data_IF_336370581977
#
_entry.id   IF_336370581977
#
_cell.length_a   1.000
_cell.length_b   1.000
_cell.length_c   1.000
_cell.angle_alpha   90.00
_cell.angle_beta   90.00
_cell.angle_gamma   90.00
#
_symmetry.space_group_name_H-M   'P 1'
#
loop_
_entity.id
_entity.type
_entity.pdbx_description
1 polymer ?
#
# COMPACT_ATOMS: atom_id res chain seq x y z
N UNK A 1 21.45 18.21 13.36
CA UNK A 1 20.05 17.74 13.49
C UNK A 1 20.01 16.66 11.96
N UNK A 2 20.30 15.69 12.07
CA UNK A 2 19.99 14.47 11.08
C UNK A 2 19.10 14.89 10.09
N UNK A 3 19.50 14.80 8.53
CA UNK A 3 18.07 15.40 7.54
C UNK A 3 17.26 14.10 7.16
N UNK A 4 17.21 12.66 8.22
CA UNK A 4 16.10 12.19 8.24
C UNK A 4 14.84 12.43 9.33
N UNK A 5 15.39 13.17 10.56
CA UNK A 5 14.85 13.86 11.31
C UNK A 5 14.13 15.05 11.20
N UNK A 6 14.65 15.78 9.56
CA UNK A 6 13.88 16.69 9.19
C UNK A 6 12.80 16.34 7.99
N UNK A 7 12.77 15.24 7.32
CA UNK A 7 12.13 14.43 6.66
C UNK A 7 10.88 13.77 7.80
N UNK A 8 11.65 13.02 8.98
CA UNK A 8 9.93 12.75 9.67
C UNK A 8 9.03 13.89 9.60
N UNK A 9 9.86 15.35 10.50
CA UNK A 9 9.10 16.71 10.70
C UNK A 9 8.43 16.98 9.47
N UNK A 10 8.86 16.94 8.42
CA UNK A 10 8.15 16.99 7.18
C UNK A 10 6.96 16.47 6.31
N UNK A 11 7.07 14.82 7.15
CA UNK A 11 6.29 14.16 6.85
C UNK A 11 5.21 14.00 8.04
N UNK A 12 5.18 15.06 8.91
CA UNK A 12 3.81 14.88 9.96
C UNK A 12 3.41 16.91 9.51
N UNK A 13 3.81 17.32 8.70
CA UNK A 13 3.94 18.82 8.18
C UNK A 13 2.94 19.26 7.46
N UNK A 14 1.61 19.65 7.65
CA UNK A 14 0.43 19.81 6.81
C UNK A 14 0.79 20.61 5.80
N UNK A 15 1.98 21.38 5.28
CA UNK A 15 1.93 22.04 4.38
C UNK A 15 1.64 21.57 3.30
N UNK A 16 1.18 21.95 2.17
CA UNK A 16 1.43 22.06 0.84
C UNK A 16 2.53 21.65 -0.29
N UNK A 17 3.72 22.84 0.28
CA UNK A 17 5.02 22.33 -0.47
C UNK A 17 6.05 20.68 0.90
N UNK A 18 5.12 20.44 1.52
CA UNK A 18 6.13 19.33 2.52
C UNK A 18 6.53 17.95 1.12
N UNK A 19 5.90 17.58 0.32
CA UNK A 19 6.34 16.68 -0.87
C UNK A 19 7.63 17.34 -1.18
N UNK A 20 7.61 18.07 -2.22
CA UNK A 20 8.66 18.80 -2.87
C UNK A 20 10.12 18.79 -1.69
N UNK A 21 9.52 19.26 -1.27
CA UNK A 21 10.65 19.85 0.30
C UNK A 21 11.32 18.33 0.59
N UNK A 22 10.39 17.06 0.98
CA UNK A 22 11.27 16.25 1.56
C UNK A 22 11.72 15.53 0.24
N UNK A 23 11.14 15.48 -0.92
CA UNK A 23 12.01 15.11 -1.89
C UNK A 23 13.04 15.29 -1.96
N UNK A 24 13.47 17.05 -2.47
CA UNK A 24 14.51 17.66 -2.40
C UNK A 24 15.47 17.30 -1.57
N UNK A 25 15.23 16.92 0.16
CA UNK A 25 16.01 16.74 1.03
C UNK A 25 16.63 15.30 0.88
N UNK A 26 15.24 14.31 0.05
CA UNK A 26 16.10 12.64 0.15
C UNK A 26 17.34 12.98 -1.08
N UNK A 27 16.94 13.68 -2.49
CA UNK A 27 17.71 13.41 -3.15
C UNK A 27 19.14 15.21 -3.27
N UNK A 28 19.13 15.49 -2.08
CA UNK A 28 20.52 15.95 -1.21
C UNK A 28 20.97 15.49 -0.61
N UNK A 29 20.71 14.23 -0.16
CA UNK A 29 20.58 13.09 0.67
C UNK A 29 21.69 12.14 -0.37
N UNK A 30 20.74 12.11 -1.36
CA UNK A 30 21.75 11.07 -2.45
C UNK A 30 23.10 11.71 -3.11
N UNK A 31 23.39 12.84 -3.65
CA UNK A 31 24.25 13.86 -3.81
C UNK A 31 25.30 13.61 -2.82
N UNK A 32 24.86 14.12 -1.74
CA UNK A 32 26.14 14.44 -1.10
C UNK A 32 26.89 13.16 -0.40
N UNK A 33 26.09 11.91 -0.54
CA UNK A 33 26.57 10.42 -0.79
C UNK A 33 27.47 10.09 -1.64
N UNK A 34 27.04 10.65 -3.11
CA UNK A 34 27.67 10.53 -3.99
C UNK A 34 29.25 11.21 -4.25
N UNK A 35 28.62 12.58 -3.48
CA UNK A 35 30.09 13.29 -3.00
C UNK A 35 30.86 12.73 -2.64
N UNK A 36 30.96 11.53 -1.58
CA UNK A 36 31.46 10.91 -0.21
C UNK A 36 31.75 10.72 0.49
N UNK A 37 30.14 11.71 1.11
CA UNK A 37 29.75 11.46 2.18
C UNK A 37 28.96 10.98 2.80
N UNK A 38 29.62 9.77 3.48
CA UNK A 38 28.91 8.65 3.86
C UNK A 38 27.79 8.17 5.10
N UNK A 39 28.06 9.63 5.98
CA UNK A 39 26.63 9.73 7.04
C UNK A 39 25.62 9.83 5.98
N UNK A 40 25.38 10.70 5.00
CA UNK A 40 24.14 10.92 4.32
C UNK A 40 23.50 10.03 3.61
N UNK A 41 24.20 8.77 3.50
CA UNK A 41 23.75 7.54 2.55
C UNK A 41 21.78 7.34 3.28
N UNK A 42 21.13 7.49 2.25
CA UNK A 42 19.72 7.35 2.33
C UNK A 42 19.24 6.23 3.17
N UNK A 43 18.60 5.62 4.18
CA UNK A 43 18.02 4.53 4.19
C UNK A 43 16.73 4.22 4.01
N UNK A 44 15.91 3.58 4.43
CA UNK A 44 14.97 2.78 4.15
C UNK A 44 13.89 4.11 4.79
N UNK A 45 14.54 4.41 6.14
CA UNK A 45 13.06 5.47 6.28
C UNK A 45 13.09 6.36 6.19
N UNK A 46 14.00 6.95 5.38
CA UNK A 46 13.97 8.29 4.72
C UNK A 46 13.28 8.17 3.80
N UNK A 47 13.19 6.69 2.67
CA UNK A 47 12.27 6.76 1.42
C UNK A 47 11.05 6.57 2.09
N UNK A 48 10.85 5.68 3.33
CA UNK A 48 9.19 5.57 4.12
C UNK A 48 8.41 7.01 4.45
N UNK A 49 9.36 7.74 5.50
CA UNK A 49 8.86 9.20 5.61
C UNK A 49 8.35 10.12 3.93
N UNK A 50 9.30 9.68 3.06
CA UNK A 50 9.00 10.49 1.71
C UNK A 50 7.48 9.69 1.48
N UNK A 51 7.53 8.61 1.17
CA UNK A 51 6.18 7.96 0.79
C UNK A 51 5.07 8.44 1.79
N UNK A 52 5.55 8.70 3.30
CA UNK A 52 4.44 8.86 3.87
C UNK A 52 4.11 10.67 3.65
N UNK A 53 4.74 11.72 3.11
CA UNK A 53 4.29 12.67 2.56
C UNK A 53 3.74 12.64 1.16
N UNK A 54 3.78 11.37 0.40
CA UNK A 54 3.15 11.33 -0.72
C UNK A 54 1.74 11.02 -0.86
N UNK A 55 1.61 10.04 0.02
CA UNK A 55 -0.02 9.31 0.62
C UNK A 55 -0.56 10.09 1.38
N UNK A 56 -0.35 11.30 2.13
CA UNK A 56 -0.77 12.13 3.03
C UNK A 56 -1.45 13.83 1.75
N UNK A 57 -0.69 13.40 0.69
CA UNK A 57 -1.32 14.74 -0.20
C UNK A 57 -1.52 13.95 -1.51
N UNK A 58 -2.02 12.72 -1.69
CA UNK A 58 -2.51 11.68 -2.53
C UNK A 58 -1.82 11.52 -4.16
N UNK A 59 -0.39 11.71 -3.76
CA UNK A 59 0.41 11.26 -4.64
C UNK A 59 0.61 10.24 -5.40
N UNK A 60 -0.04 9.88 -6.33
CA UNK A 60 0.03 8.52 -6.13
C UNK A 60 1.17 8.04 -7.26
N UNK A 61 0.81 8.55 -8.06
CA UNK A 61 2.62 8.58 -8.97
C UNK A 61 3.67 8.49 -8.50
N UNK A 62 3.78 9.56 -8.07
CA UNK A 62 5.04 9.81 -7.33
C UNK A 62 5.47 8.64 -6.17
N UNK A 63 4.31 8.41 -5.45
CA UNK A 63 4.60 6.99 -4.84
C UNK A 63 5.04 5.41 -5.01
N UNK A 64 4.47 5.34 -6.31
CA UNK A 64 4.44 4.65 -7.40
C UNK A 64 5.78 4.18 -7.97
N UNK A 65 6.59 5.75 -8.13
CA UNK A 65 7.66 5.42 -8.82
C UNK A 65 9.00 4.93 -7.75
N UNK A 66 8.56 6.15 -6.46
CA UNK A 66 9.67 5.53 -5.28
C UNK A 66 9.51 4.43 -4.86
N UNK A 67 8.25 3.22 -4.87
CA UNK A 67 8.66 2.46 -4.94
C UNK A 67 9.51 1.49 -5.78
N UNK A 68 9.41 1.78 -7.17
CA UNK A 68 10.28 1.36 -8.43
C UNK A 68 11.63 1.61 -7.83
N UNK A 69 11.89 3.24 -7.73
CA UNK A 69 13.07 3.62 -7.20
C UNK A 69 13.95 2.69 -5.61
N UNK A 70 12.84 2.51 -5.18
CA UNK A 70 13.72 1.68 -3.86
C UNK A 70 13.75 0.25 -4.33
N UNK A 71 12.68 -0.31 -4.87
CA UNK A 71 12.97 -1.60 -5.49
C UNK A 71 14.90 -1.74 -6.25
N UNK A 72 15.11 -0.34 -7.07
CA UNK A 72 16.47 -0.94 -7.78
C UNK A 72 17.74 -0.54 -7.17
N UNK A 73 17.23 0.02 -5.94
CA UNK A 73 18.68 0.31 -5.19
C UNK A 73 18.78 -0.45 -4.00
N UNK A 74 17.55 -1.46 -3.83
CA UNK A 74 18.03 -2.35 -3.16
C UNK A 74 18.52 -3.73 -4.09
N UNK A 75 17.72 -3.71 -5.12
CA UNK A 75 18.63 -4.86 -5.86
C UNK A 75 19.59 -4.61 -6.79
N UNK A 76 20.39 -3.07 -6.58
CA UNK A 76 21.49 -2.79 -6.60
C UNK A 76 22.76 -2.93 -5.96
N UNK A 77 22.21 -3.39 -4.50
CA UNK A 77 22.91 -3.31 -3.16
C UNK A 77 23.06 -2.04 -2.57
N UNK A 78 22.34 -0.98 -2.87
CA UNK A 78 22.71 0.27 -2.29
C UNK A 78 22.20 0.25 -0.99
N UNK A 79 20.97 -0.14 -1.40
CA UNK A 79 19.84 -0.22 0.59
C UNK A 79 20.24 -1.67 1.12
N UNK A 80 20.52 -1.44 1.77
CA UNK A 80 20.60 -2.85 3.21
C UNK A 80 19.13 -3.66 3.25
N UNK A 81 18.10 -3.12 3.36
CA UNK A 81 17.12 -3.23 3.33
C UNK A 81 16.06 -2.63 2.71
N UNK A 82 15.06 -3.84 1.61
CA UNK A 82 14.18 -3.70 0.29
C UNK A 82 13.17 -3.06 0.85
N UNK A 83 11.95 -2.98 0.37
CA UNK A 83 11.13 -2.26 0.56
C UNK A 83 10.05 -3.38 1.63
N UNK A 84 9.86 -3.05 2.71
CA UNK A 84 8.83 -4.02 3.92
C UNK A 84 7.29 -3.82 3.04
N UNK A 85 6.55 -4.56 3.94
CA UNK A 85 4.96 -4.68 3.76
C UNK A 85 4.35 -3.56 4.19
N UNK A 86 4.94 -2.72 5.27
CA UNK A 86 4.17 -1.29 5.50
C UNK A 86 4.52 -0.33 4.35
N UNK A 87 5.77 -0.53 3.72
CA UNK A 87 6.16 0.16 2.52
C UNK A 87 5.08 -0.01 0.94
N UNK A 88 4.37 -1.43 1.21
CA UNK A 88 4.11 -1.80 -0.02
C UNK A 88 2.24 -1.22 0.39
N UNK A 89 2.33 -1.41 1.41
CA UNK A 89 0.60 -0.99 2.20
C UNK A 89 0.32 0.10 2.10
N UNK A 90 1.38 1.16 2.20
CA UNK A 90 1.03 2.64 2.01
C UNK A 90 1.44 3.27 1.11
N UNK A 91 1.78 2.60 -0.21
CA UNK A 91 1.75 2.57 -1.93
C UNK A 91 0.26 2.22 -2.03
N UNK A 92 -0.27 1.00 -1.62
CA UNK A 92 -1.40 0.59 -1.41
C UNK A 92 -2.93 1.62 -1.18
N UNK A 93 -2.32 1.96 -0.23
CA UNK A 93 -3.24 2.59 0.43
C UNK A 93 -3.81 4.10 -0.19
N UNK A 94 -2.10 4.49 -0.88
CA UNK A 94 -2.55 5.57 -2.08
C UNK A 94 -3.37 5.83 -3.05
N UNK A 95 -3.00 4.29 -3.39
CA UNK A 95 -3.57 4.24 -4.97
C UNK A 95 -5.27 3.74 -4.23
N UNK A 96 -5.41 3.20 -3.14
CA UNK A 96 -7.10 3.16 -2.66
C UNK A 96 -7.51 4.66 -2.79
N UNK A 97 -6.95 5.60 -2.49
CA UNK A 97 -7.47 6.98 -2.36
C UNK A 97 -7.32 7.59 -3.98
N UNK A 98 -6.45 7.24 -4.98
CA UNK A 98 -6.84 8.14 -5.91
C UNK A 98 -8.55 8.32 -6.69
N UNK A 99 -8.83 7.20 -6.29
CA UNK A 99 -10.25 6.73 -6.69
C UNK A 99 -10.11 6.80 -8.67
N UNK A 100 -8.90 6.62 -9.11
CA UNK A 100 -8.57 6.45 -10.59
C UNK A 100 -9.77 5.11 -11.00
N UNK A 101 -10.13 5.03 -11.82
CA UNK A 101 -10.95 3.62 -12.62
C UNK A 101 -9.85 2.26 -12.91
N UNK A 102 -8.70 2.51 -13.03
CA UNK A 102 -7.46 1.81 -13.25
C UNK A 102 -6.84 1.12 -11.53
N UNK A 103 -7.57 2.42 -10.23
CA UNK A 103 -6.90 1.41 -9.03
C UNK A 103 -6.80 0.16 -8.55
N UNK A 104 -7.86 -0.38 -8.91
CA UNK A 104 -8.01 -1.42 -8.57
C UNK A 104 -6.88 -2.80 -9.38
N UNK A 105 -6.49 -2.62 -11.32
CA UNK A 105 -6.08 -3.18 -11.53
C UNK A 105 -4.59 -3.08 -11.30
N UNK A 106 -3.93 -1.66 -10.42
CA UNK A 106 -2.93 -1.46 -10.30
C UNK A 106 -2.30 -1.89 -8.82
N UNK A 107 -3.62 -2.01 -8.01
CA UNK A 107 -3.69 -2.42 -6.58
C UNK A 107 -2.77 -3.71 -6.25
N UNK A 108 -3.74 -4.89 -7.80
CA UNK A 108 -3.60 -6.45 -7.83
C UNK A 108 -1.93 -6.82 -8.15
N UNK A 109 -1.75 -6.03 -9.56
CA UNK A 109 -0.17 -5.74 -9.77
C UNK A 109 0.71 -5.84 -9.23
N UNK A 110 0.65 -5.01 -7.94
CA UNK A 110 1.03 -4.12 -6.51
C UNK A 110 1.30 -5.39 -5.86
N UNK A 111 0.23 -6.00 -5.61
CA UNK A 111 0.35 -7.20 -4.67
C UNK A 111 1.07 -7.98 -5.18
N UNK A 112 0.48 -8.69 -6.64
CA UNK A 112 1.62 -9.83 -7.02
C UNK A 112 2.93 -9.60 -7.19
N UNK A 113 3.20 -8.20 -7.02
CA UNK A 113 4.38 -7.94 -7.21
C UNK A 113 5.12 -8.20 -5.91
N UNK A 114 4.59 -7.91 -4.46
CA UNK A 114 4.72 -7.73 -3.38
C UNK A 114 4.95 -9.43 -3.28
N UNK A 115 4.48 -10.57 -3.58
CA UNK A 115 4.15 -11.93 -3.60
C UNK A 115 5.83 -12.26 -4.36
N UNK A 116 5.55 -11.74 -5.28
CA UNK A 116 6.96 -12.63 -5.92
C UNK A 116 8.31 -12.07 -5.42
N UNK A 117 8.02 -10.73 -5.26
CA UNK A 117 9.59 -10.40 -4.27
C UNK A 117 9.25 -10.91 -2.41
N UNK A 118 8.89 -11.49 -2.25
CA UNK A 118 8.87 -12.84 -1.37
C UNK A 118 8.42 -11.90 0.06
N UNK A 119 7.49 -10.79 -0.30
CA UNK A 119 7.53 -9.49 0.61
C UNK A 119 5.58 -10.64 0.92
N UNK A 120 5.43 -10.92 2.66
CA UNK A 120 4.09 -11.46 2.71
C UNK A 120 2.92 -9.96 2.60
N UNK A 121 1.59 -10.31 2.01
CA UNK A 121 0.54 -8.96 2.11
C UNK A 121 0.03 -9.62 3.68
N UNK A 122 -0.81 -8.23 4.14
CA UNK A 122 -0.65 -8.03 5.40
C UNK A 122 -2.65 -7.78 5.42
N UNK A 123 -3.34 -8.05 6.03
CA UNK A 123 -4.77 -7.44 6.09
C UNK A 123 -5.15 -6.28 5.76
N UNK A 124 -4.19 -5.07 5.68
CA UNK A 124 -4.29 -3.87 5.73
C UNK A 124 -4.14 -4.06 4.14
N UNK A 125 -3.20 -4.56 3.17
CA UNK A 125 -3.22 -4.50 2.39
C UNK A 125 -4.72 -5.34 1.04
N UNK A 126 -5.27 -6.49 1.67
CA UNK A 126 -6.18 -6.73 1.25
C UNK A 126 -7.65 -5.50 1.18
N UNK A 127 -6.85 -4.78 3.33
CA UNK A 127 -8.75 -3.91 3.09
C UNK A 127 -8.31 -2.79 1.76
N UNK A 128 -7.21 -2.48 1.73
CA UNK A 128 -6.84 -1.63 0.19
C UNK A 128 -7.53 -1.73 -0.97
N UNK A 129 -7.25 -3.10 -0.85
CA UNK A 129 -7.77 -3.42 -2.76
C UNK A 129 -9.27 -3.21 -2.98
N UNK A 130 -10.11 -4.31 -1.40
CA UNK A 130 -11.13 -3.54 -1.68
C UNK A 130 -11.83 -2.56 -1.38
N UNK A 131 -10.94 -1.61 -1.10
CA UNK A 131 -11.35 -0.17 -1.17
C UNK A 131 -11.16 0.29 -2.30
N UNK A 132 -10.34 0.40 -3.55
CA UNK A 132 -9.66 0.50 -5.31
C UNK A 132 -11.25 -0.23 -5.60
N UNK A 133 -12.08 -1.21 -5.19
CA UNK A 133 -12.74 -2.05 -6.16
C UNK A 133 -13.99 -1.66 -5.67
N UNK A 134 -14.10 -0.94 -4.69
CA UNK A 134 -15.81 0.22 -4.24
C UNK A 134 -15.44 1.08 -4.55
N UNK A 135 -14.30 1.82 -5.55
CA UNK A 135 -14.65 3.31 -6.17
C UNK A 135 -14.67 3.12 -7.26
N UNK A 136 -14.14 1.84 -7.94
CA UNK A 136 -14.83 1.28 -9.73
C UNK A 136 -16.39 1.45 -9.83
N UNK A 137 -16.30 1.75 -10.93
CA UNK A 137 -17.98 2.19 -11.27
C UNK A 137 -18.62 0.77 -12.21
N UNK A 138 -17.47 -0.05 -11.96
CA UNK A 138 -18.12 -1.45 -12.43
C UNK A 138 -17.75 -2.53 -11.96
N UNK A 139 -17.87 -2.77 -10.36
CA UNK A 139 -17.67 -4.09 -9.30
C UNK A 139 -17.66 -5.44 -10.03
N UNK A 140 -16.79 -6.08 -10.62
CA UNK A 140 -16.51 -7.50 -10.77
C UNK A 140 -16.67 -9.06 -9.89
N UNK A 141 -18.35 -9.14 -9.78
CA UNK A 141 -18.41 -10.34 -8.59
C UNK A 141 -17.45 -11.46 -8.68
N UNK A 142 -17.12 -12.14 -9.39
CA UNK A 142 -16.23 -13.31 -9.84
C UNK A 142 -14.81 -12.44 -8.80
N UNK A 143 -13.99 -11.55 -9.30
CA UNK A 143 -12.68 -11.33 -8.82
C UNK A 143 -12.72 -11.03 -7.27
N UNK A 144 -14.29 -10.20 -6.99
CA UNK A 144 -14.50 -10.19 -5.54
C UNK A 144 -14.63 -11.34 -4.43
N UNK A 145 -15.17 -12.48 -5.24
CA UNK A 145 -15.42 -14.17 -4.59
C UNK A 145 -13.80 -14.83 -4.62
N UNK A 146 -13.09 -14.59 -5.63
CA UNK A 146 -11.78 -15.08 -5.76
C UNK A 146 -11.03 -14.33 -4.50
N UNK A 147 -10.69 -13.12 -4.42
CA UNK A 147 -10.17 -12.35 -3.44
C UNK A 147 -10.73 -12.78 -2.08
N UNK A 148 -11.94 -13.17 -1.81
CA UNK A 148 -12.51 -13.80 -0.46
C UNK A 148 -11.92 -14.84 -0.26
N UNK A 149 -12.53 -15.57 -1.34
CA UNK A 149 -11.45 -16.97 -0.85
C UNK A 149 -10.15 -17.14 -0.81
N UNK A 150 -9.35 -16.23 -1.84
CA UNK A 150 -7.60 -16.41 -1.21
C UNK A 150 -7.10 -15.53 0.48
N UNK A 151 -8.34 -14.35 0.97
CA UNK A 151 -7.99 -14.60 2.01
C UNK A 151 -8.37 -14.98 3.54
N UNK A 152 -9.72 -15.76 3.06
CA UNK A 152 -9.89 -16.81 4.16
C UNK A 152 -9.19 -17.79 4.19
N UNK A 153 -8.46 -18.63 2.67
CA UNK A 153 -7.61 -19.54 2.52
C UNK A 153 -6.25 -19.40 3.26
N UNK A 154 -5.58 -17.80 3.35
CA UNK A 154 -4.69 -17.32 3.86
C UNK A 154 -4.80 -17.03 5.02
N UNK A 155 -5.53 -17.06 5.38
CA UNK A 155 -6.24 -16.91 7.39
C UNK A 155 -6.00 -18.27 7.97
N UNK A 156 -7.16 -18.80 7.13
CA UNK A 156 -6.96 -20.68 7.89
C UNK A 156 -5.77 -21.25 7.73
N UNK A 157 -4.77 -21.25 7.17
CA UNK A 157 -3.48 -21.48 6.94
C UNK A 157 -2.20 -20.97 7.48
N UNK A 158 -2.60 -19.46 8.39
CA UNK A 158 -2.01 -19.18 9.31
C UNK A 158 -0.89 -18.04 8.63
N UNK A 159 -0.81 -17.65 7.35
CA UNK A 159 -0.25 -17.08 6.12
C UNK A 159 -0.25 -15.64 6.80
N UNK A 160 -1.56 -15.52 6.93
CA UNK A 160 -2.43 -14.19 7.21
C UNK A 160 -2.22 -13.45 8.68
N UNK A 161 -1.90 -12.80 9.17
CA UNK A 161 -1.85 -12.14 10.31
C UNK A 161 -3.00 -11.49 10.53
N UNK A 162 -4.21 -11.58 11.09
CA UNK A 162 -4.87 -10.51 11.25
C UNK A 162 -5.43 -10.48 12.95
N UNK A 163 -5.96 -9.25 12.79
CA UNK A 163 -7.32 -9.28 14.60
C UNK A 163 -8.16 -9.48 14.25
N UNK A 164 -9.28 -9.62 14.34
CA UNK A 164 -10.52 -10.46 14.54
C UNK A 164 -11.58 -9.17 14.07
N UNK A 165 -11.05 -7.84 14.71
CA UNK A 165 -11.33 -6.80 13.90
C UNK A 165 -11.33 -6.41 13.07
N UNK A 166 -9.73 -6.65 12.38
CA UNK A 166 -9.27 -6.01 10.95
C UNK A 166 -10.46 -7.26 9.89
N UNK A 167 -10.64 -8.49 10.43
CA UNK A 167 -11.45 -9.36 9.48
C UNK A 167 -12.30 -8.80 9.34
N UNK A 168 -13.20 -8.47 10.29
CA UNK A 168 -14.66 -7.99 10.29
C UNK A 168 -14.86 -6.96 9.65
N UNK A 169 -13.94 -5.75 9.53
CA UNK A 169 -13.47 -5.13 8.94
C UNK A 169 -13.77 -5.33 7.33
N UNK A 170 -12.95 -6.51 7.20
CA UNK A 170 -12.55 -6.62 5.64
C UNK A 170 -14.20 -7.30 5.09
N UNK A 171 -14.73 -8.12 5.85
CA UNK A 171 -15.61 -8.57 5.65
C UNK A 171 -16.83 -7.73 5.55
N UNK A 172 -17.14 -6.43 6.54
CA UNK A 172 -18.15 -5.31 6.13
C UNK A 172 -18.07 -4.69 5.02
N UNK A 173 -16.24 -4.25 4.74
CA UNK A 173 -16.16 -3.42 3.41
C UNK A 173 -16.38 -4.00 2.18
N UNK A 174 -16.70 -5.69 1.91
CA UNK A 174 -16.71 -6.37 1.02
C UNK A 174 -18.18 -6.28 1.55
N UNK A 175 -19.03 -7.03 1.97
CA UNK A 175 -20.74 -6.98 1.82
C UNK A 175 -21.11 -5.59 1.41
N UNK A 176 -20.69 -4.37 1.92
CA UNK A 176 -20.66 -3.05 1.11
C UNK A 176 -20.64 -3.04 -0.25
N UNK A 177 -19.69 -3.31 -0.65
CA UNK A 177 -19.16 -3.38 -2.00
C UNK A 177 -20.30 -4.57 -2.96
N UNK A 178 -20.42 -5.91 -2.19
CA UNK A 178 -21.53 -6.73 -2.95
C UNK A 178 -22.74 -5.63 -3.01
N UNK A 179 -23.49 -4.83 -2.00
CA UNK A 179 -24.97 -4.22 -1.89
C UNK A 179 -24.30 -3.28 -3.15
N UNK A 180 -23.49 -2.69 -3.73
CA UNK A 180 -23.24 -1.88 -4.41
C UNK A 180 -23.52 -1.97 -5.67
N UNK A 181 -23.02 -3.59 -6.28
CA UNK A 181 -22.32 -4.62 -7.38
C UNK A 181 -23.93 -4.82 -8.00
N UNK A 182 -24.77 -4.45 -7.43
CA UNK A 182 -25.91 -5.15 -8.25
C UNK A 182 -26.79 -6.52 -7.90
N UNK A 183 -25.12 -7.15 -7.44
CA UNK A 183 -25.47 -8.66 -6.65
C UNK A 183 -26.76 -9.01 -4.99
N UNK A 184 -27.62 -8.22 -5.51
CA UNK A 184 -28.81 -8.78 -4.63
C UNK A 184 -29.87 -9.70 -4.85
N UNK A 185 -29.04 -10.72 -6.23
CA UNK A 185 -30.18 -12.01 -5.96
C UNK A 185 -29.36 -13.46 -5.73
N UNK A 186 -28.11 -12.85 -4.67
CA UNK A 186 -27.86 -14.40 -4.11
C UNK A 186 -27.43 -14.23 -2.65
N UNK A 187 -28.62 -13.31 -2.04
CA UNK A 187 -28.79 -13.55 -0.32
C UNK A 187 -28.47 -15.00 0.22
N UNK A 188 -28.63 -15.93 -0.77
CA UNK A 188 -28.28 -17.59 0.14
C UNK A 188 -27.02 -17.73 0.23
N UNK A 189 -26.17 -16.81 -0.19
CA UNK A 189 -24.65 -17.24 -0.06
C UNK A 189 -24.40 -16.34 1.29
N UNK A 190 -25.06 -15.93 1.77
CA UNK A 190 -24.60 -14.70 3.28
C UNK A 190 -24.79 -15.51 4.17
N UNK A 191 -25.57 -16.82 4.26
CA UNK A 191 -25.65 -17.65 5.35
C UNK A 191 -24.11 -18.57 5.71
N UNK A 192 -23.44 -18.40 5.02
CA UNK A 192 -22.03 -18.64 4.89
C UNK A 192 -21.02 -17.79 5.70
N UNK A 193 -20.95 -16.42 6.03
CA UNK A 193 -20.44 -15.38 6.35
C UNK A 193 -21.07 -15.17 7.67
N UNK A 194 -21.86 -14.99 8.02
CA UNK A 194 -23.02 -14.51 9.59
C UNK A 194 -22.35 -15.42 10.06
N UNK A 195 -22.52 -16.93 10.44
CA UNK A 195 -22.03 -17.65 11.34
C UNK A 195 -20.80 -18.32 11.45
N UNK A 196 -20.08 -17.57 11.95
CA UNK A 196 -18.58 -17.60 12.74
C UNK A 196 -18.23 -16.91 13.56
#
# INVERSE_FOLDING_TARGET
>A
ITMTTALYALSRSGEKNAPGRAQALVKKMEVAHADGNRDMKPDIIAYSNLLNCFTSHKMTKDAEELLIKVESLYDGGFLQKGPDTIFYSSVLNAIAQSCDDDAFQRAEALLHRMECRGVRPNIITYNSLVKCFLNQASPSYEQMKDLVQKVQYLYESGQLKGTPDNMQRFYRSMMSAFVKSDACKETDAMGLWTRS
#
